data_IF_161418866065
#
_entry.id   IF_161418866065
#
_cell.length_a   1.000
_cell.length_b   1.000
_cell.length_c   1.000
_cell.angle_alpha   90.00
_cell.angle_beta   90.00
_cell.angle_gamma   90.00
#
_symmetry.space_group_name_H-M   'P 1'
#
loop_
_entity.id
_entity.type
_entity.pdbx_description
1 polymer ?
#
# COMPACT_ATOMS: atom_id res chain seq x y z
N UNK A 1 -14.19 -20.15 -7.59
CA UNK A 1 -14.73 -19.41 -6.35
C UNK A 1 -13.96 -18.18 -6.66
N UNK A 2 -14.96 -16.93 -6.41
CA UNK A 2 -14.58 -15.72 -6.61
C UNK A 2 -13.76 -15.02 -5.09
N UNK A 3 -13.10 -15.25 -4.16
CA UNK A 3 -12.27 -15.51 -2.74
C UNK A 3 -12.57 -14.53 -1.97
N UNK A 4 -13.42 -13.33 -2.77
CA UNK A 4 -13.53 -11.92 -1.48
C UNK A 4 -14.76 -12.35 -2.05
N UNK A 5 -16.05 -12.91 -2.80
CA UNK A 5 -17.69 -13.05 -2.89
C UNK A 5 -18.18 -12.25 -1.38
N UNK A 6 -18.98 -10.93 -1.91
CA UNK A 6 -19.52 -10.67 -0.42
C UNK A 6 -19.02 -9.62 0.61
N UNK A 7 -17.57 -9.56 0.60
CA UNK A 7 -16.41 -8.67 1.12
C UNK A 7 -16.78 -7.64 0.84
N UNK A 8 -16.94 -6.28 1.77
CA UNK A 8 -16.53 -5.04 1.65
C UNK A 8 -15.68 -4.58 1.92
N UNK A 9 -14.47 -3.78 1.05
CA UNK A 9 -13.62 -3.28 0.93
C UNK A 9 -13.11 -2.00 1.00
N UNK A 10 -12.55 -1.18 2.44
CA UNK A 10 -11.50 0.47 2.21
C UNK A 10 -10.43 0.04 1.71
N UNK A 11 -9.78 0.91 0.35
CA UNK A 11 -8.49 1.28 0.47
C UNK A 11 -7.88 2.45 0.06
N UNK A 12 -7.07 2.66 0.78
CA UNK A 12 -6.83 4.36 0.49
C UNK A 12 -5.72 4.47 -0.67
N UNK A 13 -5.96 5.12 -1.56
CA UNK A 13 -4.66 5.98 -2.63
C UNK A 13 -4.96 4.39 -3.62
N UNK A 14 -5.80 4.35 -3.71
CA UNK A 14 -6.57 3.63 -5.02
C UNK A 14 -6.60 3.97 -6.13
N UNK A 15 -6.33 5.38 -6.44
CA UNK A 15 -6.73 5.54 -7.83
C UNK A 15 -5.58 4.97 -9.01
N UNK A 16 -4.35 4.60 -8.44
CA UNK A 16 -3.41 4.50 -9.52
C UNK A 16 -2.38 3.49 -8.49
N UNK A 17 -1.48 2.73 -9.18
CA UNK A 17 -0.44 1.93 -9.25
C UNK A 17 -1.14 1.08 -8.35
N UNK A 18 -0.60 0.43 -7.15
CA UNK A 18 -0.95 -0.79 -6.61
C UNK A 18 -2.14 -0.94 -5.80
N UNK A 19 -2.28 0.39 -5.15
CA UNK A 19 -3.98 0.46 -4.99
C UNK A 19 -4.87 0.46 -6.11
N UNK A 20 -4.54 0.83 -7.35
CA UNK A 20 -5.74 0.59 -8.16
C UNK A 20 -6.09 -0.81 -8.58
N UNK A 21 -4.36 -1.58 -8.42
CA UNK A 21 -4.54 -3.01 -8.82
C UNK A 21 -5.27 -3.78 -7.66
N UNK A 22 -5.12 -3.32 -6.51
CA UNK A 22 -5.52 -3.78 -5.57
C UNK A 22 -7.24 -3.66 -5.37
N UNK A 23 -7.94 -2.31 -5.82
CA UNK A 23 -9.31 -2.15 -6.49
C UNK A 23 -9.54 -3.37 -7.49
N UNK A 24 -9.10 -3.31 -8.54
CA UNK A 24 -9.29 -4.31 -9.49
C UNK A 24 -9.63 -5.44 -9.24
N UNK A 25 -8.18 -5.98 -8.96
CA UNK A 25 -8.67 -7.19 -8.64
C UNK A 25 -9.33 -7.44 -7.30
N UNK A 26 -9.50 -6.79 -6.55
CA UNK A 26 -10.63 -6.98 -4.90
C UNK A 26 -11.87 -7.18 -5.80
N UNK A 27 -12.80 -6.23 -6.98
CA UNK A 27 -13.98 -6.60 -7.53
C UNK A 27 -14.04 -7.59 -8.44
N UNK A 28 -12.67 -8.26 -9.06
CA UNK A 28 -12.46 -9.41 -10.20
C UNK A 28 -12.65 -10.28 -9.28
N UNK A 29 -12.34 -10.34 -7.56
CA UNK A 29 -12.87 -11.39 -6.66
C UNK A 29 -14.01 -11.08 -5.90
N UNK A 30 -14.89 -10.41 -6.44
CA UNK A 30 -16.63 -10.62 -6.02
C UNK A 30 -16.69 -9.52 -4.61
N UNK A 31 -15.21 -8.78 -4.66
CA UNK A 31 -15.54 -7.70 -3.33
C UNK A 31 -16.18 -6.32 -4.03
N UNK A 32 -17.02 -5.60 -3.20
CA UNK A 32 -17.21 -4.55 -3.34
C UNK A 32 -16.12 -3.51 -2.47
N UNK A 33 -15.71 -2.49 -3.41
CA UNK A 33 -14.88 -1.44 -2.35
C UNK A 33 -15.23 0.31 -2.97
N UNK A 34 -14.97 0.49 -1.17
CA UNK A 34 -14.72 1.87 -0.87
C UNK A 34 -13.32 2.43 -1.21
N UNK A 35 -13.30 3.76 -2.07
CA UNK A 35 -11.94 4.07 -2.32
C UNK A 35 -11.83 5.99 -1.65
N UNK A 36 -10.92 5.66 -1.13
CA UNK A 36 -10.00 7.32 -0.82
C UNK A 36 -9.26 8.13 -1.41
N UNK A 37 -9.47 8.41 -1.76
CA UNK A 37 -8.30 9.64 -3.34
C UNK A 37 -8.53 10.52 -3.12
N UNK A 38 -7.73 11.49 -3.50
CA UNK A 38 -7.52 12.88 -3.62
C UNK A 38 -8.13 13.96 -4.69
N UNK A 39 -8.49 12.62 -5.66
CA UNK A 39 -8.87 13.81 -6.99
C UNK A 39 -9.96 13.07 -7.88
N UNK A 40 -10.73 14.52 -8.46
CA UNK A 40 -11.90 13.74 -8.99
C UNK A 40 -11.71 13.26 -10.11
N UNK A 41 -10.44 13.18 -10.64
CA UNK A 41 -9.89 12.18 -12.06
C UNK A 41 -9.85 11.10 -11.89
N UNK A 42 -9.54 10.56 -10.65
CA UNK A 42 -9.32 9.27 -9.92
C UNK A 42 -10.90 8.42 -10.11
N UNK A 43 -11.82 9.28 -9.08
CA UNK A 43 -13.21 9.03 -9.35
C UNK A 43 -14.11 8.79 -9.83
N UNK A 44 -13.74 9.05 -11.44
CA UNK A 44 -14.47 9.45 -12.80
C UNK A 44 -13.49 8.07 -13.42
N UNK A 45 -12.42 8.23 -13.01
CA UNK A 45 -11.97 6.44 -14.20
C UNK A 45 -12.20 5.63 -13.05
N UNK A 46 -12.61 5.48 -11.85
CA UNK A 46 -12.89 4.28 -11.02
C UNK A 46 -14.34 3.92 -11.30
N UNK A 47 -15.25 4.30 -11.29
CA UNK A 47 -16.24 4.52 -11.77
C UNK A 47 -16.72 4.44 -13.00
N UNK A 48 -16.38 4.82 -14.00
CA UNK A 48 -16.39 4.30 -15.20
C UNK A 48 -16.13 2.86 -15.95
N UNK A 49 -14.79 2.32 -14.66
CA UNK A 49 -14.24 0.95 -14.81
C UNK A 49 -14.90 -0.25 -14.44
N UNK A 50 -15.63 0.46 -13.07
CA UNK A 50 -16.20 -0.51 -11.89
C UNK A 50 -17.54 -0.68 -11.46
N UNK A 51 -18.31 0.98 -12.06
CA UNK A 51 -20.02 0.90 -11.90
C UNK A 51 -20.31 0.96 -9.95
N UNK A 52 -21.29 0.68 -10.05
CA UNK A 52 -21.67 0.14 -8.78
C UNK A 52 -20.80 -0.97 -7.76
N UNK A 53 -19.85 -1.20 -8.31
CA UNK A 53 -18.78 -2.11 -7.27
C UNK A 53 -18.12 -1.26 -6.58
N UNK A 54 -17.36 0.21 -7.35
CA UNK A 54 -17.26 0.79 -6.31
C UNK A 54 -17.70 2.25 -6.43
N UNK A 55 -17.70 2.39 -5.02
CA UNK A 55 -17.65 3.67 -4.15
C UNK A 55 -16.83 4.75 -3.97
N UNK A 56 -16.19 6.04 -4.18
CA UNK A 56 -15.18 6.52 -3.84
C UNK A 56 -15.61 7.91 -2.63
N UNK A 57 -14.73 8.04 -2.14
CA UNK A 57 -14.90 9.41 -1.48
C UNK A 57 -13.28 10.53 -1.92
N UNK A 58 -13.45 11.54 -1.76
CA UNK A 58 -12.47 12.36 -1.87
C UNK A 58 -12.06 13.16 -0.14
N UNK A 59 -10.84 12.99 -0.50
CA UNK A 59 -10.39 12.85 1.01
C UNK A 59 -8.90 13.10 1.02
N UNK A 60 -8.53 13.57 2.33
CA UNK A 60 -6.77 13.09 2.61
C UNK A 60 -6.48 12.31 3.77
N UNK A 61 -6.08 11.70 3.22
CA UNK A 61 -5.35 10.28 4.71
C UNK A 61 -4.86 10.59 6.12
N UNK A 62 -4.53 11.97 5.97
CA UNK A 62 -3.92 13.15 6.78
C UNK A 62 -5.18 13.98 7.66
N UNK A 63 -6.19 13.78 7.27
CA UNK A 63 -7.35 14.02 7.84
C UNK A 63 -8.17 12.91 8.74
N UNK A 64 -8.70 13.30 9.74
CA UNK A 64 -9.03 12.18 10.51
C UNK A 64 -10.49 11.72 10.29
N UNK A 65 -11.32 13.43 9.70
CA UNK A 65 -12.70 13.27 9.38
C UNK A 65 -12.84 12.62 8.05
N UNK A 66 -11.90 12.78 7.42
CA UNK A 66 -12.00 12.48 5.83
C UNK A 66 -11.73 10.64 5.80
N UNK A 67 -11.37 10.21 7.05
CA UNK A 67 -10.90 8.46 7.23
C UNK A 67 -12.01 8.48 7.78
N UNK A 68 -12.73 8.89 8.73
CA UNK A 68 -14.39 8.82 9.14
C UNK A 68 -15.60 8.88 7.83
N UNK A 69 -15.15 9.51 7.25
CA UNK A 69 -16.30 9.54 6.42
C UNK A 69 -15.89 8.21 5.27
N UNK A 70 -14.79 8.13 5.07
CA UNK A 70 -14.68 6.95 3.70
C UNK A 70 -15.19 5.15 4.62
N UNK A 71 -14.80 5.31 6.30
CA UNK A 71 -15.35 4.34 6.40
C UNK A 71 -17.04 4.39 6.69
N UNK A 72 -18.06 5.28 6.86
CA UNK A 72 -19.24 5.38 6.72
C UNK A 72 -19.46 5.34 5.94
N UNK A 73 -19.35 6.03 4.31
CA UNK A 73 -18.96 5.62 3.34
C UNK A 73 -19.39 3.64 2.82
N UNK A 74 -18.09 2.97 3.14
CA UNK A 74 -17.94 1.80 2.57
C UNK A 74 -19.46 1.26 3.78
N UNK A 75 -19.53 1.33 4.54
CA UNK A 75 -21.16 0.70 5.81
C UNK A 75 -22.27 1.38 4.88
N UNK A 76 -22.24 2.40 4.95
CA UNK A 76 -23.49 3.06 4.46
C UNK A 76 -23.81 2.51 2.86
N UNK A 77 -23.21 2.20 2.12
CA UNK A 77 -22.86 1.49 0.29
C UNK A 77 -23.03 0.25 0.91
N UNK A 78 -22.16 -0.58 1.65
CA UNK A 78 -22.66 -1.62 1.42
C UNK A 78 -22.89 -2.48 2.95
N UNK A 79 -22.85 -2.28 3.89
CA UNK A 79 -23.64 -2.61 5.23
C UNK A 79 -22.95 -3.23 6.08
N UNK A 80 -21.08 -3.11 5.76
CA UNK A 80 -20.62 -3.74 6.83
C UNK A 80 -18.99 -3.23 5.81
N UNK A 81 -17.62 -3.35 6.60
CA UNK A 81 -16.69 -3.14 6.52
C UNK A 81 -15.76 -4.40 6.76
N UNK A 82 -14.75 -5.49 6.22
CA UNK A 82 -14.67 -6.83 6.03
C UNK A 82 -13.03 -6.20 5.94
N UNK A 83 -12.90 -5.62 5.15
CA UNK A 83 -10.97 -5.66 4.72
C UNK A 83 -10.65 -3.96 4.38
N UNK A 84 -9.45 -3.80 5.12
CA UNK A 84 -9.09 -1.84 5.21
C UNK A 84 -7.58 -2.43 4.56
N UNK A 85 -7.49 -1.59 3.82
CA UNK A 85 -5.97 -1.47 2.56
C UNK A 85 -5.67 0.20 3.03
N UNK A 86 -4.57 0.58 3.92
CA UNK A 86 -4.09 1.57 3.82
C UNK A 86 -2.94 1.01 3.13
N UNK A 87 -2.85 2.15 2.06
CA UNK A 87 -1.84 2.40 0.76
C UNK A 87 -1.64 3.44 0.34
N UNK A 88 -1.92 4.72 0.39
CA UNK A 88 -1.80 5.83 0.07
C UNK A 88 -0.09 6.31 0.43
N UNK A 89 0.39 6.92 -0.30
CA UNK A 89 2.25 6.64 -0.07
C UNK A 89 2.32 8.07 -0.83
N UNK A 90 3.22 8.63 -0.32
CA UNK A 90 4.57 9.36 -0.99
C UNK A 90 6.27 9.30 -0.94
N UNK A 91 7.07 9.40 -2.14
CA UNK A 91 8.37 9.35 -1.92
C UNK A 91 8.94 10.65 -1.74
N UNK A 92 10.09 9.70 -1.33
CA UNK A 92 11.55 10.86 -1.34
C UNK A 92 12.37 10.82 -2.12
N UNK A 93 12.29 10.40 -3.26
CA UNK A 93 13.01 10.43 -4.36
C UNK A 93 14.47 10.54 -4.49
N UNK A 94 15.24 9.53 -3.00
CA UNK A 94 16.06 9.01 -2.54
C UNK A 94 16.83 10.09 -1.96
N UNK A 95 16.31 10.92 -1.45
CA UNK A 95 17.10 12.36 -1.13
C UNK A 95 17.95 11.95 -0.16
N UNK A 96 19.59 11.80 -0.02
CA UNK A 96 20.02 11.41 0.84
C UNK A 96 20.37 12.41 2.06
N UNK A 97 20.92 11.76 3.37
CA UNK A 97 20.75 12.58 4.61
C UNK A 97 21.59 13.83 4.18
N UNK A 98 22.57 14.06 3.79
CA UNK A 98 23.24 15.17 3.40
C UNK A 98 23.09 16.12 2.38
N UNK A 99 21.89 15.99 1.73
CA UNK A 99 21.48 16.66 0.75
C UNK A 99 20.04 17.49 1.35
N UNK A 100 19.34 17.13 2.43
CA UNK A 100 18.54 17.61 3.15
C UNK A 100 18.79 18.92 3.64
N UNK A 101 18.85 19.85 3.74
CA UNK A 101 19.19 21.33 4.20
C UNK A 101 18.53 20.81 5.88
N UNK A 102 19.51 21.11 6.84
CA UNK A 102 18.77 20.52 8.31
C UNK A 102 17.48 21.42 8.65
N UNK A 103 17.34 22.91 8.06
CA UNK A 103 16.41 24.14 8.39
C UNK A 103 14.98 23.35 7.45
N UNK A 104 14.96 22.72 6.92
CA UNK A 104 13.97 21.65 5.58
C UNK A 104 13.26 20.36 6.72
N UNK A 105 14.59 19.83 7.26
CA UNK A 105 14.53 18.58 7.62
C UNK A 105 12.60 18.30 8.46
N UNK A 106 12.17 19.77 9.14
CA UNK A 106 10.85 19.27 10.27
C UNK A 106 9.63 19.39 9.03
N UNK A 107 10.17 20.11 7.96
CA UNK A 107 8.90 19.92 6.98
C UNK A 107 8.89 18.78 6.11
N UNK A 108 9.68 18.55 5.77
CA UNK A 108 9.83 17.08 4.87
C UNK A 108 9.64 15.83 5.45
N UNK A 109 9.94 15.73 6.88
CA UNK A 109 9.66 14.81 7.76
C UNK A 109 7.65 14.94 7.85
N UNK A 110 7.29 15.82 8.15
CA UNK A 110 5.69 16.28 8.46
C UNK A 110 4.98 15.89 6.96
N UNK A 111 5.59 16.42 5.93
CA UNK A 111 5.17 16.02 4.71
C UNK A 111 5.25 14.61 4.28
N UNK A 112 5.86 13.67 4.69
CA UNK A 112 6.45 12.31 4.45
C UNK A 112 5.34 11.57 5.71
N UNK A 113 5.98 11.91 6.80
CA UNK A 113 5.32 10.77 7.64
C UNK A 113 3.59 11.09 8.09
N UNK A 114 3.39 11.95 8.03
CA UNK A 114 2.30 12.49 7.79
C UNK A 114 0.71 11.27 7.06
N UNK A 115 1.67 11.33 5.65
CA UNK A 115 0.91 10.51 4.82
C UNK A 115 0.86 8.85 4.74
N UNK A 116 2.26 8.39 5.15
CA UNK A 116 3.38 7.41 5.29
C UNK A 116 2.56 6.79 6.74
N UNK A 117 2.39 7.14 7.76
CA UNK A 117 2.89 6.37 8.97
C UNK A 117 1.43 7.06 9.24
N UNK A 118 1.39 8.46 10.01
CA UNK A 118 0.17 9.27 10.20
C UNK A 118 -1.28 8.57 9.94
N UNK A 119 -1.75 8.94 7.84
CA UNK A 119 -2.65 8.08 7.52
C UNK A 119 -2.73 7.12 7.68
N UNK A 120 -2.19 5.78 7.66
CA UNK A 120 -2.21 4.58 7.73
C UNK A 120 -2.38 3.93 9.73
N UNK A 121 -2.32 5.15 10.18
CA UNK A 121 -3.00 5.11 11.78
C UNK A 121 -4.12 5.70 12.12
N UNK A 122 -4.46 6.87 11.15
CA UNK A 122 -5.68 7.16 11.20
C UNK A 122 -6.59 5.97 10.30
N UNK A 123 -6.23 5.89 9.07
CA UNK A 123 -7.38 4.99 8.77
C UNK A 123 -7.41 3.80 9.46
N UNK A 124 -7.04 3.10 9.98
CA UNK A 124 -6.70 2.38 10.85
C UNK A 124 -7.73 2.01 11.50
N UNK A 125 -7.33 3.33 12.77
CA UNK A 125 -8.14 3.97 13.85
C UNK A 125 -9.86 3.95 13.59
N UNK A 126 -10.14 4.83 12.34
CA UNK A 126 -11.96 4.69 12.23
C UNK A 126 -12.25 3.62 11.91
N UNK A 127 -11.46 2.57 11.32
CA UNK A 127 -12.05 1.04 10.85
C UNK A 127 -12.19 0.28 11.64
N UNK A 128 -11.47 0.15 12.60
CA UNK A 128 -11.42 -0.68 14.08
C UNK A 128 -13.15 -1.31 14.44
N UNK A 129 -13.82 -0.15 14.92
CA UNK A 129 -14.99 -1.16 15.10
C UNK A 129 -15.94 -1.54 14.11
N UNK A 130 -16.01 -1.43 12.80
CA UNK A 130 -16.42 -1.68 11.88
C UNK A 130 -15.77 -3.02 11.39
N UNK A 131 -14.33 -2.97 11.26
CA UNK A 131 -13.86 -4.21 10.89
C UNK A 131 -13.89 -5.55 12.70
N UNK A 132 -14.32 -4.75 13.65
CA UNK A 132 -14.28 -6.12 14.77
C UNK A 132 -15.73 -6.24 14.62
N UNK A 133 -16.91 -5.77 14.26
CA UNK A 133 -18.70 -6.59 13.87
C UNK A 133 -18.25 -7.37 12.75
N UNK A 134 -17.24 -7.56 11.51
CA UNK A 134 -17.30 -8.09 10.55
C UNK A 134 -15.96 -9.55 10.87
N UNK A 135 -15.32 -9.25 12.19
CA UNK A 135 -14.59 -10.19 12.10
C UNK A 135 -13.20 -9.92 10.95
N UNK A 136 -12.91 -8.92 10.48
CA UNK A 136 -12.14 -8.59 9.62
C UNK A 136 -10.81 -8.78 9.26
N UNK A 137 -10.49 -7.69 8.60
CA UNK A 137 -8.60 -7.69 8.58
C UNK A 137 -8.62 -6.14 8.19
N UNK A 138 -6.99 -6.01 8.78
CA UNK A 138 -5.76 -4.83 8.00
C UNK A 138 -4.83 -5.24 6.88
N UNK A 139 -4.94 -5.26 5.64
CA UNK A 139 -3.58 -5.42 5.13
C UNK A 139 -3.14 -4.34 4.34
N UNK A 140 -1.69 -3.90 5.63
CA UNK A 140 -0.82 -2.57 5.09
C UNK A 140 0.15 -2.90 3.36
N UNK A 141 0.14 -1.36 3.24
CA UNK A 141 0.76 -1.87 1.67
C UNK A 141 2.23 -0.99 2.68
N UNK A 142 3.12 -1.89 2.98
CA UNK A 142 4.81 -1.69 3.03
C UNK A 142 5.62 -1.30 2.27
N UNK A 143 7.11 -2.09 2.11
CA UNK A 143 8.10 -1.73 1.03
C UNK A 143 8.94 -3.06 1.27
N UNK A 144 9.86 -3.26 0.44
CA UNK A 144 11.05 -3.89 0.70
C UNK A 144 12.55 -2.63 1.76
N UNK A 145 11.86 -1.37 1.51
CA UNK A 145 12.38 -0.23 2.62
C UNK A 145 12.24 -0.64 3.86
N UNK A 146 10.78 -1.73 4.07
CA UNK A 146 11.18 -1.51 5.26
C UNK A 146 11.75 -2.54 5.88
N UNK A 147 12.56 -3.47 5.38
CA UNK A 147 13.85 -4.33 5.78
C UNK A 147 15.21 -3.51 5.42
N UNK A 148 15.20 -3.02 4.33
CA UNK A 148 16.46 -2.66 3.67
C UNK A 148 16.75 -1.30 3.44
N UNK A 149 18.11 -1.15 3.48
CA UNK A 149 18.21 0.50 3.17
C UNK A 149 18.46 0.44 1.63
N UNK A 150 18.68 1.53 0.75
CA UNK A 150 18.34 2.10 -0.33
C UNK A 150 17.40 1.74 -1.03
N UNK A 151 16.53 1.62 -1.00
CA UNK A 151 14.83 1.73 -1.60
C UNK A 151 14.54 3.12 -1.88
N UNK A 152 14.85 4.15 -0.75
CA UNK A 152 14.44 5.15 -1.11
C UNK A 152 15.74 6.45 0.16
N UNK A 153 15.02 7.43 -0.05
CA UNK A 153 15.84 8.39 1.27
C UNK A 153 15.73 7.61 2.46
N UNK A 154 16.62 8.90 3.11
CA UNK A 154 16.34 8.42 5.22
C UNK A 154 14.72 8.51 5.52
N UNK A 155 14.09 9.47 4.79
CA UNK A 155 12.93 9.87 5.76
C UNK A 155 11.72 8.16 5.49
N UNK A 156 12.01 8.31 3.84
CA UNK A 156 10.92 7.00 3.09
C UNK A 156 11.61 6.02 4.20
N UNK A 157 12.98 5.50 4.26
CA UNK A 157 13.19 4.22 4.81
C UNK A 157 12.62 4.00 6.02
N UNK A 158 13.15 5.12 6.86
CA UNK A 158 12.40 5.38 8.25
C UNK A 158 11.18 5.14 8.21
N UNK A 159 10.31 6.11 7.72
CA UNK A 159 8.53 5.96 7.82
C UNK A 159 8.41 4.40 7.51
N UNK A 160 8.67 3.71 6.61
CA UNK A 160 8.66 2.25 6.06
C UNK A 160 8.87 1.40 7.03
N UNK A 161 9.90 1.37 8.09
CA UNK A 161 10.27 0.75 9.23
C UNK A 161 9.36 0.70 10.28
N UNK A 162 8.99 1.92 10.76
CA UNK A 162 7.89 2.39 10.90
C UNK A 162 6.82 1.61 11.39
N UNK A 163 6.15 1.19 9.67
CA UNK A 163 5.16 0.20 9.75
C UNK A 163 4.93 -0.78 9.73
N UNK A 164 6.45 -1.40 9.54
CA UNK A 164 6.66 -2.71 10.48
C UNK A 164 6.52 -2.58 11.96
N UNK A 165 6.87 -2.17 12.71
CA UNK A 165 6.44 -1.78 13.91
C UNK A 165 5.21 -1.72 14.35
N UNK A 166 4.44 -1.48 13.28
CA UNK A 166 2.99 -0.92 13.37
C UNK A 166 2.15 -2.26 13.38
N UNK A 167 2.33 -2.71 11.99
CA UNK A 167 1.76 -3.73 11.65
C UNK A 167 1.94 -4.93 12.65
N UNK A 168 3.11 -5.21 13.90
CA UNK A 168 3.35 -6.08 14.51
C UNK A 168 2.43 -6.14 15.95
N UNK A 169 2.60 -4.54 16.26
CA UNK A 169 1.40 -4.21 17.85
C UNK A 169 0.52 -3.77 17.45
N UNK A 170 -0.46 -3.41 16.28
CA UNK A 170 -1.48 -3.39 16.21
C UNK A 170 -1.98 -4.84 15.80
N UNK A 171 -1.24 -6.37 15.58
CA UNK A 171 -1.59 -7.66 15.17
C UNK A 171 -1.93 -7.91 16.65
N UNK A 172 -1.01 -7.64 17.11
CA UNK A 172 -1.10 -8.19 19.22
C UNK A 172 -2.43 -7.74 19.72
N UNK A 173 -2.50 -6.05 19.82
CA UNK A 173 -3.67 -5.50 20.37
C UNK A 173 -5.05 -5.54 19.28
N UNK A 174 -5.02 -6.08 18.39
CA UNK A 174 -6.39 -5.76 17.42
C UNK A 174 -7.02 -7.60 17.29
N UNK A 175 -6.09 -8.78 18.03
CA UNK A 175 -6.48 -9.85 18.06
C UNK A 175 -7.43 -10.32 19.52
N UNK A 176 -8.33 -11.13 19.21
CA UNK A 176 -8.79 -12.30 18.17
C UNK A 176 -9.53 -11.79 16.79
N UNK A 177 -10.29 -10.48 17.19
CA UNK A 177 -10.89 -9.64 16.56
C UNK A 177 -10.66 -9.61 15.03
N UNK A 178 -10.23 -8.95 14.90
CA UNK A 178 -9.27 -8.60 13.48
C UNK A 178 -7.66 -8.99 13.10
N UNK A 179 -7.34 -9.25 12.16
CA UNK A 179 -6.29 -9.79 11.38
C UNK A 179 -5.06 -8.43 11.17
N UNK A 180 -4.35 -8.58 11.20
CA UNK A 180 -3.60 -7.44 10.64
C UNK A 180 -1.88 -8.15 10.21
N UNK A 181 -1.72 -7.69 8.47
CA UNK A 181 -1.18 -8.38 7.68
C UNK A 181 -0.45 -7.01 7.35
N UNK A 182 0.54 -7.32 6.11
CA UNK A 182 0.90 -6.79 4.86
C UNK A 182 1.46 -6.95 4.07
N UNK A 183 1.78 -6.55 2.82
CA UNK A 183 2.27 -6.79 1.17
C UNK A 183 3.45 -5.60 1.67
N UNK A 184 5.05 -6.04 1.68
CA UNK A 184 6.08 -5.49 1.41
C UNK A 184 6.26 -5.63 -0.52
N UNK A 185 6.17 -4.33 -1.24
CA UNK A 185 6.28 -4.69 -2.61
C UNK A 185 8.04 -4.16 -2.93
N UNK A 186 8.47 -4.19 -3.92
CA UNK A 186 9.91 -3.78 -4.36
C UNK A 186 9.78 -3.10 -5.42
N UNK A 187 10.35 -2.47 -6.29
CA UNK A 187 10.52 -1.43 -7.54
C UNK A 187 9.60 -1.85 -8.16
N UNK A 188 8.55 -1.05 -8.21
CA UNK A 188 7.12 -1.19 -8.94
C UNK A 188 7.18 -0.26 -9.86
N UNK A 189 6.39 -0.61 -11.23
CA UNK A 189 6.46 0.24 -12.41
C UNK A 189 5.15 0.98 -11.83
N UNK A 190 5.14 2.83 -10.89
CA UNK A 190 4.29 3.06 -10.33
C UNK A 190 4.44 4.37 -10.78
N UNK A 191 3.66 5.43 -10.68
CA UNK A 191 3.52 6.62 -10.94
C UNK A 191 2.81 7.27 -9.21
N UNK A 192 4.01 6.45 -8.08
CA UNK A 192 4.21 7.16 -6.58
C UNK A 192 5.04 8.46 -7.13
N UNK A 193 4.17 9.51 -6.56
CA UNK A 193 4.46 10.76 -6.28
C UNK A 193 5.64 11.07 -4.56
N UNK A 194 5.99 12.43 -5.22
CA UNK A 194 7.12 13.13 -4.46
C UNK A 194 6.18 13.65 -2.94
N UNK A 195 7.24 14.48 -2.79
CA UNK A 195 6.58 15.57 -1.08
C UNK A 195 5.92 16.99 -2.56
N UNK A 196 5.31 17.47 -1.38
CA UNK A 196 4.50 18.70 -1.85
C UNK A 196 5.88 19.95 -2.44
N UNK A 197 5.25 20.02 -4.19
CA UNK A 197 6.32 20.43 -4.88
C UNK A 197 7.04 19.84 -5.77
N UNK A 198 6.97 18.68 -5.80
CA UNK A 198 8.00 17.80 -6.04
C UNK A 198 6.97 17.29 -7.30
N UNK A 199 6.96 17.47 -8.75
CA UNK A 199 6.19 16.97 -9.37
C UNK A 199 6.73 15.67 -10.20
N UNK A 200 7.62 15.13 -9.72
CA UNK A 200 8.08 14.06 -10.58
C UNK A 200 7.46 12.32 -10.08
N UNK A 201 7.59 11.50 -10.69
CA UNK A 201 6.89 9.68 -10.64
C UNK A 201 7.67 9.25 -10.43
N UNK A 202 7.91 8.65 -9.62
CA UNK A 202 9.16 7.10 -9.49
C UNK A 202 8.84 6.69 -10.90
N UNK A 203 8.03 6.28 -12.00
CA UNK A 203 8.15 5.91 -12.88
C UNK A 203 8.40 7.15 -14.17
N UNK A 204 9.54 8.32 -13.84
CA UNK A 204 9.57 9.05 -14.44
C UNK A 204 11.66 8.86 -14.69
N UNK A 205 11.89 8.01 -13.37
CA UNK A 205 13.63 8.02 -13.54
C UNK A 205 13.87 7.44 -14.44
N UNK A 206 14.67 8.05 -14.96
CA UNK A 206 15.16 7.42 -16.25
C UNK A 206 16.28 6.04 -16.04
N UNK A 207 15.86 4.96 -16.62
CA UNK A 207 16.73 3.67 -16.25
C UNK A 207 16.43 2.89 -15.01
N UNK A 208 15.39 3.60 -14.13
CA UNK A 208 14.73 3.08 -13.40
C UNK A 208 14.59 1.44 -13.22
N UNK A 209 14.21 0.66 -14.32
CA UNK A 209 13.73 -0.70 -14.73
C UNK A 209 14.70 -1.05 -14.65
N UNK A 210 16.12 -0.71 -15.45
CA UNK A 210 17.46 -1.75 -15.44
C UNK A 210 17.96 -1.66 -13.94
N UNK A 211 17.78 -0.61 -13.09
CA UNK A 211 18.47 -0.54 -12.05
C UNK A 211 17.67 -1.66 -11.15
N UNK A 212 16.58 -1.87 -11.23
CA UNK A 212 15.64 -2.67 -10.40
C UNK A 212 15.69 -4.16 -11.02
N UNK A 213 15.89 -4.28 -11.73
CA UNK A 213 16.42 -5.75 -12.73
C UNK A 213 17.46 -6.22 -12.21
N UNK A 214 18.14 -5.38 -12.22
CA UNK A 214 20.17 -5.79 -12.28
C UNK A 214 19.84 -6.20 -10.43
N UNK A 215 19.57 -5.77 -9.55
CA UNK A 215 19.04 -5.71 -8.30
C UNK A 215 18.72 -6.33 -7.89
N UNK A 216 17.36 -7.15 -8.23
CA UNK A 216 16.65 -8.68 -7.89
C UNK A 216 16.85 -9.45 -8.60
N UNK A 217 16.79 -10.85 -7.63
CA UNK A 217 17.01 -12.31 -8.40
C UNK A 217 16.32 -12.69 -9.34
N UNK A 218 14.93 -12.11 -9.50
CA UNK A 218 13.84 -12.56 -10.42
C UNK A 218 14.31 -11.54 -11.50
N UNK A 219 14.43 -10.48 -11.54
CA UNK A 219 15.82 -10.19 -12.86
C UNK A 219 14.86 -9.13 -13.67
N UNK A 220 13.66 -8.65 -13.14
CA UNK A 220 12.69 -7.72 -13.92
C UNK A 220 11.70 -6.72 -13.15
N UNK A 221 11.51 -5.50 -13.92
CA UNK A 221 10.50 -4.71 -12.93
C UNK A 221 9.43 -4.98 -12.56
N UNK A 222 8.83 -4.94 -11.35
CA UNK A 222 7.53 -5.80 -11.14
C UNK A 222 6.32 -4.67 -11.38
N UNK A 223 5.07 -5.26 -12.34
CA UNK A 223 4.03 -4.58 -12.10
C UNK A 223 2.96 -4.39 -10.80
N UNK A 224 1.96 -3.20 -11.00
CA UNK A 224 1.21 -3.14 -9.45
C UNK A 224 0.70 -4.51 -9.63
N UNK A 225 -0.16 -5.27 -10.27
CA UNK A 225 -0.65 -6.65 -10.50
C UNK A 225 0.15 -7.43 -10.05
N UNK A 226 1.45 -7.69 -10.13
CA UNK A 226 2.02 -8.68 -9.60
C UNK A 226 2.04 -8.73 -8.30
N UNK A 227 1.32 -7.96 -7.38
CA UNK A 227 1.89 -7.91 -5.84
C UNK A 227 0.01 -7.95 -5.12
N UNK A 228 -1.15 -7.77 -6.70
CA UNK A 228 -2.47 -7.72 -5.70
C UNK A 228 -3.13 -8.88 -5.55
N UNK A 229 -2.28 -10.29 -5.74
CA UNK A 229 -2.86 -11.26 -5.92
C UNK A 229 -2.71 -11.69 -3.47
N UNK A 230 -1.30 -10.98 -3.44
CA UNK A 230 -0.98 -11.23 -2.03
C UNK A 230 -2.14 -10.79 -0.93
N UNK A 231 -2.68 -9.25 -1.65
CA UNK A 231 -3.68 -8.50 -0.69
C UNK A 231 -4.88 -9.39 -0.76
N UNK A 232 -5.17 -10.17 -1.88
CA UNK A 232 -6.68 -11.42 -2.11
C UNK A 232 -5.87 -12.31 -0.57
N UNK A 233 -5.02 -12.37 -0.59
CA UNK A 233 -4.55 -14.01 0.13
C UNK A 233 -5.02 -13.75 1.70
N UNK A 234 -4.13 -12.16 1.79
CA UNK A 234 -4.45 -11.60 3.23
C UNK A 234 -5.57 -11.65 3.80
N UNK A 235 -6.81 -10.79 2.55
CA UNK A 235 -7.64 -10.34 3.12
C UNK A 235 -8.53 -11.60 3.29
N UNK A 236 -8.68 -12.23 2.86
CA UNK A 236 -9.46 -13.46 2.73
C UNK A 236 -9.24 -14.32 3.88
N UNK A 237 -10.60 -14.83 4.40
CA UNK A 237 -10.54 -15.70 5.85
C UNK A 237 -10.63 -17.04 5.53
N UNK A 238 -10.97 -17.48 4.53
CA UNK A 238 -10.42 -18.86 4.11
C UNK A 238 -9.07 -19.18 3.97
N UNK A 239 -8.48 -18.17 3.34
CA UNK A 239 -7.06 -18.35 2.86
C UNK A 239 -6.45 -18.16 3.98
N UNK A 240 -6.59 -17.04 5.01
CA UNK A 240 -5.28 -16.74 5.88
C UNK A 240 -6.23 -16.54 7.14
N UNK A 241 -6.73 -17.31 7.94
CA UNK A 241 -7.43 -17.10 9.09
C UNK A 241 -6.68 -17.74 9.88
N UNK A 242 -5.79 -18.03 9.93
CA UNK A 242 -4.86 -18.28 11.05
C UNK A 242 -3.21 -17.45 10.80
N UNK A 243 -3.32 -16.78 9.85
CA UNK A 243 -2.57 -15.83 9.68
C UNK A 243 -2.84 -13.94 10.45
N UNK A 244 -1.76 -14.16 11.26
CA UNK A 244 -1.71 -12.04 12.08
C UNK A 244 -0.46 -12.03 12.33
N UNK A 245 0.01 -10.72 11.98
CA UNK A 245 1.37 -10.06 12.27
C UNK A 245 2.65 -10.67 10.89
N UNK A 246 2.09 -10.69 9.72
CA UNK A 246 2.57 -11.64 8.87
C UNK A 246 2.83 -10.06 8.00
N UNK A 247 4.00 -10.05 7.56
CA UNK A 247 4.98 -9.05 6.25
C UNK A 247 5.29 -10.11 5.37
N UNK A 248 4.62 -10.01 4.04
CA UNK A 248 4.66 -10.99 2.80
C UNK A 248 5.92 -9.95 1.74
N UNK A 249 6.86 -10.26 1.66
CA UNK A 249 7.82 -9.57 1.08
C UNK A 249 7.38 -10.11 -0.54
N UNK A 250 7.05 -8.81 -1.08
CA UNK A 250 7.01 -8.90 -2.88
C UNK A 250 8.42 -8.13 -3.68
N UNK A 251 9.07 -8.86 -3.65
CA UNK A 251 10.36 -7.55 -4.01
C UNK A 251 11.21 -8.52 -4.55
N UNK A 252 10.92 -9.46 -5.74
CA UNK A 252 11.78 -10.11 -6.99
C UNK A 252 12.80 -10.79 -6.09
N UNK A 253 13.18 -10.70 -4.33
CA UNK A 253 14.05 -11.57 -3.85
C UNK A 253 14.78 -10.63 -3.64
N UNK A 254 15.29 -9.28 -2.95
CA UNK A 254 16.14 -8.62 -2.98
C UNK A 254 17.05 -9.35 -1.50
N UNK A 255 16.18 -9.56 -0.15
CA UNK A 255 17.29 -10.53 0.83
C UNK A 255 18.01 -11.40 0.26
N UNK A 256 17.89 -12.52 -1.04
CA UNK A 256 19.08 -13.41 -1.22
C UNK A 256 19.32 -13.02 -2.53
N UNK A 257 20.38 -11.70 -2.51
CA UNK A 257 21.14 -11.54 -3.38
C UNK A 257 22.32 -11.99 -3.08
N UNK A 258 22.20 -12.93 -4.32
CA UNK A 258 23.38 -14.17 -4.66
C UNK A 258 24.28 -13.81 -5.64
N UNK A 259 25.28 -14.35 -5.52
CA UNK A 259 26.21 -14.28 -7.01
C UNK A 259 25.30 -13.90 -8.40
N UNK A 260 25.30 -12.59 -9.25
CA UNK A 260 25.08 -12.19 -10.36
C UNK A 260 25.33 -13.94 -11.28
N UNK A 261 24.32 -14.72 -11.69
CA UNK A 261 24.52 -15.54 -12.74
C UNK A 261 25.35 -14.90 -13.88
N UNK A 262 26.62 -15.31 -13.97
CA UNK A 262 27.55 -14.79 -15.50
C UNK A 262 26.33 -14.96 -16.67
N UNK A 263 25.82 -14.29 -17.35
CA UNK A 263 25.70 -14.51 -18.31
C UNK A 263 26.29 -15.84 -19.52
N UNK A 264 25.68 -16.48 -19.38
CA UNK A 264 26.69 -17.95 -20.50
C UNK A 264 27.01 -16.78 -21.88
N UNK A 265 28.31 -16.60 -21.81
CA UNK A 265 28.77 -16.03 -23.45
C UNK A 265 28.13 -17.34 -23.91
N UNK A 266 27.16 -17.42 -25.18
CA UNK A 266 27.28 -17.91 -25.91
C UNK A 266 28.13 -18.06 -27.09
N UNK A 267 29.11 -18.94 -27.21
CA UNK A 267 30.38 -19.35 -28.27
C UNK A 267 29.90 -19.52 -29.45
#
# INVERSE_FOLDING_TARGET
MARLDGYAALITGGGKGIGRAVVDRFVAEGARVCVLVRSQTDVDSLAEQHGDKVVCVIGDVRNWADNVAAVQAVVAAFGKLDVLVPNAGVYDFSDTFESIDGAEMSERYRQLFDVNVLGYLLAARAAVDALRESNGSIVFTLSSSSFYAGGGGTLYVSSKHALAGTVKQLAYELAPEIRVNAVAPGGTRTGLGGLAGDNRALADIEGFEDMVARNVPLGFLSEPEDHAGLYVTLASREDSRFVTSEIIRSDGGIEVRGRRRKKKVEQ
#
